data_IF_117152017938
#
_entry.id   IF_117152017938
#
_cell.length_a   1.000
_cell.length_b   1.000
_cell.length_c   1.000
_cell.angle_alpha   90.00
_cell.angle_beta   90.00
_cell.angle_gamma   90.00
#
_symmetry.space_group_name_H-M   'P 1'
#
loop_
_entity.id
_entity.type
_entity.pdbx_description
1 polymer ?
#
# COMPACT_ATOMS: atom_id res chain seq x y z
N UNK A 1 3.21 20.60 10.80
CA UNK A 1 2.16 19.66 10.62
C UNK A 1 0.92 20.61 10.40
N UNK A 2 0.12 20.22 9.40
CA UNK A 2 -0.99 21.00 8.96
C UNK A 2 -2.19 20.93 9.95
N UNK A 3 -2.80 21.55 10.81
CA UNK A 3 -3.66 21.20 11.89
C UNK A 3 -4.47 20.49 12.06
N UNK A 4 -5.75 20.53 10.77
CA UNK A 4 -6.48 19.90 9.85
C UNK A 4 -6.51 18.34 9.49
N UNK A 5 -5.11 17.58 9.25
CA UNK A 5 -4.69 16.43 8.43
C UNK A 5 -4.69 15.11 9.41
N UNK A 6 -5.28 14.25 9.40
CA UNK A 6 -5.28 13.16 9.71
C UNK A 6 -4.74 11.77 8.67
N UNK A 7 -3.73 11.71 8.26
CA UNK A 7 -3.31 11.13 7.45
C UNK A 7 -3.34 9.33 7.79
N UNK A 8 -3.02 9.79 8.88
CA UNK A 8 -3.78 7.56 10.17
C UNK A 8 -4.36 7.32 9.33
N UNK A 9 -5.68 8.15 9.89
CA UNK A 9 -6.85 7.83 9.67
C UNK A 9 -7.17 7.63 7.90
N UNK A 10 -6.76 8.43 7.30
CA UNK A 10 -7.22 8.39 5.42
C UNK A 10 -6.78 7.36 4.72
N UNK A 11 -5.39 7.32 5.39
CA UNK A 11 -4.75 5.84 4.68
C UNK A 11 -5.73 4.62 5.32
N UNK A 12 -5.95 4.44 6.58
CA UNK A 12 -6.41 3.56 7.13
C UNK A 12 -7.27 2.67 6.30
N UNK A 13 -8.14 3.99 6.44
CA UNK A 13 -9.84 3.95 6.02
C UNK A 13 -9.99 4.11 4.20
N UNK A 14 -9.18 4.65 3.81
CA UNK A 14 -8.82 4.64 2.05
C UNK A 14 -8.27 3.15 1.84
N UNK A 15 -7.42 2.90 2.40
CA UNK A 15 -6.99 1.18 2.59
C UNK A 15 -8.20 0.63 2.59
N UNK A 16 -8.80 0.23 3.79
CA UNK A 16 -9.95 -0.55 3.72
C UNK A 16 -11.32 -0.56 2.99
N UNK A 17 -11.72 0.95 2.09
CA UNK A 17 -12.29 1.26 1.28
C UNK A 17 -11.92 1.06 -0.34
N UNK A 18 -11.06 0.82 -0.36
CA UNK A 18 -10.26 0.24 -1.71
C UNK A 18 -9.94 -1.07 -1.80
N UNK A 19 -9.92 -1.72 -0.75
CA UNK A 19 -10.18 -3.12 -0.47
C UNK A 19 -11.76 -3.51 -0.94
N UNK A 20 -12.44 -2.80 0.03
CA UNK A 20 -13.76 -3.69 -0.49
C UNK A 20 -14.77 -3.10 -1.41
N UNK A 21 -14.03 -1.80 -2.26
CA UNK A 21 -14.79 -1.19 -3.69
C UNK A 21 -14.11 -2.53 -4.80
N UNK A 22 -12.67 -2.61 -4.24
CA UNK A 22 -11.88 -3.91 -5.18
C UNK A 22 -12.34 -5.20 -5.14
N UNK A 23 -12.71 -5.76 -3.97
CA UNK A 23 -13.08 -7.23 -4.12
C UNK A 23 -14.06 -7.76 -4.94
N UNK A 24 -15.36 -7.06 -5.28
CA UNK A 24 -16.03 -7.53 -5.87
C UNK A 24 -15.32 -7.93 -8.10
N UNK A 25 -14.16 -6.86 -8.06
CA UNK A 25 -13.89 -7.23 -9.34
C UNK A 25 -12.39 -8.03 -9.26
N UNK A 26 -12.30 -8.80 -8.17
CA UNK A 26 -11.00 -9.54 -8.29
C UNK A 26 -10.78 -10.44 -9.21
N UNK A 27 -9.52 -10.36 -10.06
CA UNK A 27 -9.67 -11.33 -10.81
C UNK A 27 -10.39 -11.14 -12.43
N UNK A 28 -10.82 -10.18 -12.32
CA UNK A 28 -11.99 -9.56 -13.59
C UNK A 28 -11.11 -8.77 -14.52
N UNK A 29 -10.82 -9.02 -15.65
CA UNK A 29 -10.34 -7.87 -16.69
C UNK A 29 -11.16 -6.64 -16.65
N UNK A 30 -10.36 -5.54 -17.08
CA UNK A 30 -10.84 -4.17 -16.96
C UNK A 30 -12.39 -4.41 -17.99
N UNK A 31 -12.57 -5.07 -19.00
CA UNK A 31 -13.89 -4.77 -20.28
C UNK A 31 -14.52 -6.12 -18.95
N UNK A 32 -14.03 -6.69 -18.22
CA UNK A 32 -15.07 -7.91 -17.50
C UNK A 32 -15.92 -7.15 -16.70
N UNK A 33 -14.70 -5.79 -15.49
CA UNK A 33 -15.49 -5.10 -14.53
C UNK A 33 -16.57 -4.16 -15.63
N UNK A 34 -15.76 -2.85 -16.62
CA UNK A 34 -17.11 -2.31 -17.11
C UNK A 34 -18.38 -3.30 -17.23
N UNK A 35 -18.35 -4.55 -18.14
CA UNK A 35 -19.67 -5.41 -18.20
C UNK A 35 -20.46 -6.10 -16.77
N UNK A 36 -19.65 -6.00 -15.66
CA UNK A 36 -19.70 -6.30 -14.42
C UNK A 36 -20.82 -5.35 -13.78
N UNK A 37 -20.21 -3.93 -13.05
CA UNK A 37 -20.36 -3.16 -13.03
C UNK A 37 -20.99 -1.48 -13.53
N UNK A 38 -20.80 -1.55 -14.34
CA UNK A 38 -20.83 -0.74 -15.75
C UNK A 38 -19.82 0.54 -15.00
N UNK A 39 -20.13 1.75 -15.43
CA UNK A 39 -19.00 2.98 -15.15
C UNK A 39 -18.47 2.93 -13.55
N UNK A 40 -17.31 2.06 -13.90
CA UNK A 40 -16.25 2.01 -12.36
C UNK A 40 -16.14 2.55 -11.19
N UNK A 41 -15.67 3.79 -12.49
CA UNK A 41 -15.51 5.25 -11.50
C UNK A 41 -16.28 6.19 -11.23
N UNK A 42 -17.69 5.54 -10.90
CA UNK A 42 -18.94 6.19 -10.31
C UNK A 42 -19.67 4.85 -9.05
N UNK A 43 -18.74 3.75 -8.93
CA UNK A 43 -18.94 2.84 -8.15
C UNK A 43 -19.70 3.08 -6.95
N UNK A 44 -20.99 2.53 -6.66
CA UNK A 44 -20.95 2.93 -4.91
C UNK A 44 -20.72 1.94 -4.25
N UNK A 45 -20.04 2.10 -2.82
CA UNK A 45 -19.36 1.46 -1.82
C UNK A 45 -20.11 -0.35 -1.80
N UNK A 46 -19.87 -1.46 -1.85
CA UNK A 46 -20.75 -2.37 -1.91
C UNK A 46 -21.41 -2.67 -0.49
N UNK A 47 -22.68 -2.86 -0.23
CA UNK A 47 -23.39 -3.16 1.01
C UNK A 47 -23.77 -4.36 1.49
N UNK A 48 -23.38 -5.51 2.38
CA UNK A 48 -22.31 -4.83 3.38
C UNK A 48 -21.09 -4.50 2.69
N UNK A 49 -19.69 -3.88 3.22
CA UNK A 49 -18.67 -3.68 2.44
C UNK A 49 -17.66 -4.81 2.86
N UNK A 50 -17.53 -5.55 2.25
CA UNK A 50 -16.35 -6.89 3.12
C UNK A 50 -15.33 -6.43 2.87
N UNK A 51 -14.39 -6.31 3.61
CA UNK A 51 -12.74 -6.05 3.41
C UNK A 51 -11.98 -7.70 3.43
N UNK A 52 -11.03 -7.95 2.90
CA UNK A 52 -10.13 -8.88 2.70
C UNK A 52 -8.79 -8.87 3.13
N UNK A 53 -8.01 -9.80 2.98
CA UNK A 53 -7.01 -9.92 3.18
C UNK A 53 -5.94 -8.67 3.63
N UNK A 54 -5.99 -7.63 2.76
CA UNK A 54 -5.49 -6.69 2.23
C UNK A 54 -5.65 -6.05 4.24
N UNK A 55 -7.03 -5.53 4.17
CA UNK A 55 -6.98 -5.20 5.61
C UNK A 55 -6.90 -5.63 6.89
N UNK A 56 -7.61 -7.08 6.60
CA UNK A 56 -6.95 -7.71 7.64
C UNK A 56 -5.66 -7.78 8.48
N UNK A 57 -4.82 -8.52 7.00
CA UNK A 57 -3.31 -8.10 7.54
C UNK A 57 -3.07 -7.01 8.25
N UNK A 58 -3.04 -6.00 7.52
CA UNK A 58 -2.74 -4.58 7.67
C UNK A 58 -3.46 -4.18 9.17
N UNK A 59 -4.39 -4.78 9.61
CA UNK A 59 -4.68 -4.39 10.94
C UNK A 59 -3.95 -5.54 12.05
N UNK A 60 -3.63 -6.77 11.56
CA UNK A 60 -2.74 -7.94 12.58
C UNK A 60 -1.58 -6.35 12.14
N UNK A 61 -1.05 -6.44 11.32
CA UNK A 61 0.48 -5.56 11.65
C UNK A 61 0.23 -4.37 12.56
N UNK A 62 -0.80 -3.40 12.06
CA UNK A 62 -0.98 -2.13 13.58
C UNK A 62 -0.91 -2.64 14.64
N UNK A 63 -1.66 -3.67 15.14
CA UNK A 63 -1.73 -4.47 16.37
C UNK A 63 -0.36 -4.94 16.79
N UNK A 64 0.72 -5.24 15.94
CA UNK A 64 1.87 -5.80 16.25
C UNK A 64 2.83 -4.83 16.62
N UNK A 65 2.89 -3.51 15.61
CA UNK A 65 3.29 -2.31 15.69
C UNK A 65 3.20 -1.55 17.48
N UNK A 66 1.99 -1.77 17.76
CA UNK A 66 1.57 -0.98 18.54
C UNK A 66 1.74 -1.51 20.46
N UNK A 67 1.58 -3.04 19.84
CA UNK A 67 2.05 -4.04 21.32
C UNK A 67 4.08 -3.82 21.41
N UNK A 68 4.79 -3.76 20.46
CA UNK A 68 6.22 -3.19 19.92
C UNK A 68 6.32 -1.74 20.72
N UNK A 69 5.64 -1.05 20.08
CA UNK A 69 5.88 0.80 20.58
C UNK A 69 5.96 0.39 21.85
N UNK A 70 4.43 0.13 22.68
CA UNK A 70 4.19 -0.20 24.28
C UNK A 70 4.96 -0.60 24.78
N UNK A 71 6.10 -1.14 24.46
CA UNK A 71 7.50 -2.11 24.68
C UNK A 71 8.83 -1.12 24.51
N UNK A 72 8.67 0.06 24.44
CA UNK A 72 9.95 1.05 23.52
C UNK A 72 9.84 0.95 22.39
N UNK A 73 11.29 1.44 22.23
CA UNK A 73 11.97 2.01 20.32
C UNK A 73 11.66 0.82 19.96
N UNK A 74 10.94 0.76 19.07
CA UNK A 74 10.86 0.05 17.73
C UNK A 74 12.83 -0.86 16.92
N UNK A 75 12.45 -2.22 17.37
CA UNK A 75 13.99 -2.61 16.88
C UNK A 75 13.33 -4.06 16.47
N UNK A 76 13.74 -4.89 15.91
CA UNK A 76 13.52 -6.13 14.85
C UNK A 76 13.24 -6.92 16.51
N UNK A 77 13.70 -7.05 17.15
CA UNK A 77 13.96 -8.38 18.45
C UNK A 77 12.19 -7.58 19.27
N UNK A 78 12.36 -6.56 19.11
CA UNK A 78 10.58 -6.10 19.92
C UNK A 78 9.75 -6.59 18.61
N UNK A 79 9.91 -6.14 17.72
CA UNK A 79 8.58 -6.14 16.68
C UNK A 79 8.49 -7.64 15.98
N UNK A 80 9.56 -8.79 16.16
CA UNK A 80 9.48 -9.80 15.85
C UNK A 80 8.56 -11.10 16.29
N UNK A 81 8.33 -10.84 17.17
CA UNK A 81 7.64 -11.78 17.95
C UNK A 81 5.94 -11.13 17.88
N UNK A 82 5.59 -10.49 18.27
CA UNK A 82 4.48 -9.39 18.01
C UNK A 82 3.84 -9.82 16.50
N UNK A 83 4.82 -9.33 15.48
CA UNK A 83 4.20 -9.97 14.48
C UNK A 83 3.78 -10.87 14.25
N UNK A 84 4.50 -11.72 14.43
CA UNK A 84 4.44 -13.27 14.00
C UNK A 84 3.35 -13.85 14.74
N UNK A 85 2.76 -13.35 16.16
CA UNK A 85 1.90 -13.90 16.88
C UNK A 85 0.67 -13.25 15.87
N UNK A 86 0.54 -12.02 15.71
CA UNK A 86 -0.36 -11.35 15.19
C UNK A 86 -0.67 -12.05 13.50
N UNK A 87 0.41 -12.71 12.55
CA UNK A 87 -0.31 -13.04 11.57
C UNK A 87 -0.02 -14.52 11.41
N UNK A 88 0.50 -15.22 12.41
CA UNK A 88 -0.15 -16.53 12.92
C UNK A 88 -2.13 -16.62 13.33
N UNK A 89 -2.36 -15.51 14.38
CA UNK A 89 -3.22 -15.08 14.52
C UNK A 89 -4.58 -15.18 14.32
N UNK A 90 -4.44 -14.19 12.40
CA UNK A 90 -5.01 -13.72 11.22
C UNK A 90 -4.69 -15.31 10.21
N UNK A 91 -3.86 -15.91 10.17
CA UNK A 91 -4.22 -17.56 9.36
C UNK A 91 -4.77 -18.13 10.19
N UNK A 92 -5.06 -18.35 11.47
CA UNK A 92 -6.33 -19.25 12.83
C UNK A 92 -7.16 -18.47 11.96
N UNK A 93 -7.72 -17.58 12.07
CA UNK A 93 -8.97 -16.74 12.46
C UNK A 93 -10.04 -17.40 11.32
N UNK A 94 -11.07 -17.77 11.88
CA UNK A 94 -12.19 -18.09 10.74
C UNK A 94 -12.94 -16.65 9.39
N UNK A 95 -12.38 -15.61 9.97
CA UNK A 95 -12.77 -14.79 8.95
C UNK A 95 -11.66 -14.66 8.05
N UNK A 96 -10.68 -15.19 7.85
CA UNK A 96 -9.79 -15.23 6.99
C UNK A 96 -9.96 -16.38 5.77
N UNK A 97 -11.17 -15.95 5.58
CA UNK A 97 -11.99 -16.60 4.41
C UNK A 97 -12.39 -15.78 2.98
N UNK A 98 -11.53 -14.58 3.01
CA UNK A 98 -11.78 -13.80 1.84
C UNK A 98 -11.08 -13.30 0.92
N UNK A 99 -10.10 -13.89 -0.12
CA UNK A 99 -8.93 -13.73 -0.73
C UNK A 99 -7.81 -14.02 -0.13
N UNK A 100 -7.47 -14.51 0.66
CA UNK A 100 -6.36 -14.74 1.31
C UNK A 100 -5.04 -15.44 0.40
N UNK A 101 -3.91 -14.35 0.20
CA UNK A 101 -2.72 -14.86 -0.56
C UNK A 101 -2.39 -16.44 -0.16
N UNK A 102 -2.13 -16.93 -1.47
CA UNK A 102 -1.43 -18.29 -1.12
C UNK A 102 0.22 -17.97 -0.39
N UNK A 103 0.89 -17.43 -0.68
CA UNK A 103 1.98 -16.80 -0.02
C UNK A 103 2.04 -16.77 1.36
N UNK A 104 0.99 -15.61 1.99
CA UNK A 104 0.61 -15.50 2.90
C UNK A 104 0.08 -16.86 3.92
N UNK A 105 -0.42 -17.03 3.03
CA UNK A 105 -1.13 -18.34 4.36
C UNK A 105 0.04 -19.94 4.15
N UNK A 106 1.03 -20.34 3.49
CA UNK A 106 2.26 -21.02 3.29
C UNK A 106 3.22 -20.37 4.62
N UNK A 107 3.47 -18.92 4.63
CA UNK A 107 4.13 -18.49 5.49
C UNK A 107 3.97 -18.46 6.46
N UNK A 108 2.26 -17.91 7.00
CA UNK A 108 1.72 -18.26 8.41
C UNK A 108 1.72 -19.67 9.04
N UNK A 109 1.24 -20.41 8.41
CA UNK A 109 1.58 -21.95 8.42
C UNK A 109 2.75 -22.05 9.34
N UNK A 110 3.79 -22.06 8.43
CA UNK A 110 5.06 -21.89 8.61
C UNK A 110 5.89 -21.57 10.16
N UNK A 111 5.65 -20.36 9.97
CA UNK A 111 5.26 -19.36 11.10
C UNK A 111 4.96 -19.87 12.21
N UNK A 112 3.82 -20.54 12.60
CA UNK A 112 2.92 -21.19 13.50
C UNK A 112 3.66 -22.08 14.55
N UNK A 113 4.71 -22.92 13.70
CA UNK A 113 5.68 -23.84 14.22
C UNK A 113 6.79 -22.99 15.07
N UNK A 114 7.05 -22.58 16.40
CA UNK A 114 7.59 -21.94 17.35
C UNK A 114 9.30 -21.90 16.86
N UNK A 115 9.86 -23.16 16.47
CA UNK A 115 10.58 -23.79 16.88
C UNK A 115 11.49 -23.69 15.53
N UNK A 116 10.56 -23.12 14.57
CA UNK A 116 11.30 -22.48 12.94
C UNK A 116 11.81 -21.10 13.51
N UNK A 117 13.10 -20.64 12.78
CA UNK A 117 12.98 -19.24 12.63
C UNK A 117 12.50 -18.49 10.98
N UNK A 118 12.09 -17.79 11.18
CA UNK A 118 11.33 -16.95 10.56
C UNK A 118 12.07 -16.71 8.79
N UNK A 119 12.75 -17.03 8.46
CA UNK A 119 13.69 -16.62 7.64
C UNK A 119 13.02 -17.76 6.78
N UNK A 120 13.23 -19.46 7.43
CA UNK A 120 12.57 -20.11 6.80
C UNK A 120 11.31 -21.02 6.67
N UNK A 121 10.51 -19.15 7.66
CA UNK A 121 8.81 -19.69 6.63
C UNK A 121 8.71 -18.28 5.42
N UNK A 122 9.64 -17.99 5.16
CA UNK A 122 9.88 -16.97 4.16
C UNK A 122 9.53 -17.17 2.76
N UNK A 123 9.03 -16.87 1.77
CA UNK A 123 9.03 -17.58 0.64
C UNK A 123 9.89 -16.58 -0.47
N UNK A 124 10.99 -17.13 -0.05
CA UNK A 124 12.06 -16.10 -1.24
C UNK A 124 11.59 -16.23 -2.77
N UNK A 125 10.80 -17.00 -3.71
CA UNK A 125 10.83 -16.83 -4.66
C UNK A 125 9.19 -15.77 -4.70
N UNK A 126 8.63 -15.47 -3.94
CA UNK A 126 7.40 -14.78 -4.28
C UNK A 126 7.46 -13.53 -3.95
N UNK A 127 6.90 -12.90 -4.90
CA UNK A 127 7.34 -10.76 -4.66
C UNK A 127 5.77 -10.43 -5.23
N UNK A 128 4.82 -10.80 -4.42
CA UNK A 128 3.47 -11.07 -4.81
C UNK A 128 3.12 -9.46 -3.71
N UNK A 129 1.94 -8.98 -4.37
CA UNK A 129 1.14 -7.84 -3.19
C UNK A 129 1.32 -8.12 -1.36
N UNK A 130 0.64 -9.45 -1.30
CA UNK A 130 0.70 -9.50 0.37
C UNK A 130 1.33 -9.01 0.85
N UNK A 131 2.92 -8.95 0.89
CA UNK A 131 3.41 -7.68 1.40
C UNK A 131 3.61 -6.34 1.34
N UNK A 132 2.95 -5.55 0.17
CA UNK A 132 2.58 -4.27 -0.25
C UNK A 132 0.99 -4.07 0.64
N UNK A 133 0.52 -4.44 0.44
CA UNK A 133 -0.83 -3.99 0.57
C UNK A 133 -1.37 -4.06 2.27
N UNK A 134 0.01 -4.15 2.90
CA UNK A 134 -0.26 -3.88 4.26
C UNK A 134 0.56 -3.11 5.29
N UNK A 135 1.37 -2.66 4.10
CA UNK A 135 2.55 -1.74 4.66
C UNK A 135 2.39 -0.66 5.46
N UNK A 136 1.01 0.45 5.19
CA UNK A 136 0.81 1.60 5.54
C UNK A 136 0.91 2.02 6.75
N UNK A 137 0.68 1.11 7.70
CA UNK A 137 1.17 1.52 9.82
C UNK A 137 2.60 1.70 9.10
N UNK A 138 3.80 1.35 9.04
CA UNK A 138 4.84 1.40 9.13
C UNK A 138 5.56 2.99 8.77
N UNK A 139 4.46 3.76 7.93
CA UNK A 139 5.12 4.96 7.18
C UNK A 139 4.09 5.77 8.31
N UNK A 140 3.40 5.27 9.27
CA UNK A 140 2.52 5.84 10.34
C UNK A 140 2.84 6.30 11.41
N UNK A 141 4.13 5.45 11.87
CA UNK A 141 4.45 5.50 13.53
C UNK A 141 4.89 6.53 13.27
N UNK A 142 4.43 7.48 15.13
CA UNK A 142 5.01 8.76 15.10
C UNK A 142 6.39 8.97 15.51
N UNK A 143 7.63 9.74 14.99
CA UNK A 143 8.77 9.68 15.67
C UNK A 143 9.51 8.20 15.66
N UNK A 144 9.35 7.70 14.41
CA UNK A 144 10.04 6.56 13.72
C UNK A 144 11.09 7.18 13.08
N UNK A 145 12.66 7.01 13.12
CA UNK A 145 13.45 7.51 12.23
C UNK A 145 13.47 6.24 10.71
N UNK A 146 14.10 7.15 9.74
CA UNK A 146 13.71 6.67 8.32
C UNK A 146 14.53 5.28 8.37
N UNK A 147 15.52 4.81 8.82
CA UNK A 147 16.02 3.46 8.97
C UNK A 147 15.30 2.51 9.79
N UNK A 148 14.99 2.61 11.06
CA UNK A 148 13.59 1.98 11.48
C UNK A 148 12.62 1.46 10.67
N UNK A 149 12.24 2.99 9.93
CA UNK A 149 11.18 2.94 8.84
C UNK A 149 11.26 1.91 8.00
N UNK A 150 12.26 2.00 7.68
CA UNK A 150 12.76 0.90 6.61
C UNK A 150 12.66 -0.60 6.56
N UNK A 151 13.61 -0.93 8.23
CA UNK A 151 13.45 -2.04 8.48
C UNK A 151 12.15 -2.59 8.96
N UNK A 152 11.13 -1.81 9.24
CA UNK A 152 10.27 -2.15 9.77
C UNK A 152 9.48 -2.46 8.55
N UNK A 153 9.31 -1.91 7.20
CA UNK A 153 8.86 -2.33 6.66
C UNK A 153 9.10 -3.57 5.45
N UNK A 154 10.09 -3.50 5.74
CA UNK A 154 11.08 -4.83 5.14
C UNK A 154 10.69 -6.07 5.91
N UNK A 155 11.36 -5.83 7.26
CA UNK A 155 10.66 -7.38 7.99
C UNK A 155 9.25 -7.95 7.93
N UNK A 156 8.59 -6.34 8.29
CA UNK A 156 7.18 -7.34 7.82
C UNK A 156 6.66 -8.26 6.50
N UNK A 157 7.04 -7.23 5.26
CA UNK A 157 7.23 -8.43 4.07
C UNK A 157 8.07 -9.45 4.32
N UNK A 158 9.21 -9.38 4.77
CA UNK A 158 10.42 -10.86 4.98
C UNK A 158 9.50 -11.83 5.45
N UNK A 159 8.65 -11.63 6.95
CA UNK A 159 7.83 -12.62 7.51
C UNK A 159 7.24 -13.30 6.08
N UNK A 160 7.42 -13.57 6.02
CA UNK A 160 5.95 -14.04 4.29
C UNK A 160 6.18 -13.68 3.46
N UNK A 161 6.97 -12.73 2.70
CA UNK A 161 7.69 -12.56 1.25
C UNK A 161 9.05 -12.50 1.36
N UNK A 162 9.91 -13.20 0.79
CA UNK A 162 11.11 -13.21 1.51
C UNK A 162 12.25 -12.63 -0.14
N UNK A 163 11.60 -12.40 -1.33
CA UNK A 163 11.91 -12.12 -2.17
C UNK A 163 12.58 -10.78 -1.90
N UNK A 164 13.85 -9.92 -2.32
CA UNK A 164 14.27 -8.76 -2.10
C UNK A 164 13.19 -7.83 -3.00
N UNK A 165 12.45 -8.20 -3.91
CA UNK A 165 11.27 -7.21 -4.54
C UNK A 165 10.12 -6.58 -3.63
N UNK A 166 10.14 -7.68 -3.37
CA UNK A 166 8.87 -7.48 -2.20
C UNK A 166 9.23 -6.88 -0.81
N UNK A 167 10.52 -7.06 -0.46
CA UNK A 167 11.12 -5.89 0.52
C UNK A 167 11.47 -4.52 0.23
N UNK A 168 11.60 -4.40 -0.93
CA UNK A 168 12.26 -2.57 -1.86
C UNK A 168 10.58 -2.28 -2.19
N UNK A 169 10.02 -2.84 -2.18
CA UNK A 169 8.40 -2.46 -2.74
C UNK A 169 7.83 -2.44 -1.65
N UNK A 170 7.87 -2.98 -0.90
CA UNK A 170 6.86 -2.71 0.51
C UNK A 170 7.85 -1.43 1.54
N UNK A 171 9.13 -1.16 1.42
CA UNK A 171 9.65 -0.06 1.64
C UNK A 171 9.53 1.14 0.96
N UNK A 172 9.69 0.91 -0.49
CA UNK A 172 9.22 2.25 -1.53
C UNK A 172 7.76 2.59 -1.26
N UNK A 173 6.56 1.72 -0.83
CA UNK A 173 5.34 1.93 -0.50
C UNK A 173 5.38 2.89 0.67
N UNK A 174 6.35 2.35 1.90
CA UNK A 174 5.69 3.35 3.28
C UNK A 174 6.73 4.77 3.17
N UNK A 175 7.27 4.62 2.09
CA UNK A 175 7.92 5.82 1.98
C UNK A 175 6.99 6.91 1.02
N UNK A 176 6.45 6.34 0.22
CA UNK A 176 5.28 7.02 -0.19
C UNK A 176 3.76 7.64 0.59
N UNK A 177 3.89 6.81 1.09
CA UNK A 177 2.55 7.22 2.30
C UNK A 177 3.11 8.46 3.36
N UNK A 178 4.91 8.14 4.11
CA UNK A 178 4.92 8.64 5.02
C UNK A 178 5.29 10.43 3.95
N UNK A 179 5.86 10.38 2.71
CA UNK A 179 5.89 12.02 2.26
C UNK A 179 4.41 12.27 1.89
N UNK A 180 3.64 11.38 1.56
CA UNK A 180 2.10 12.40 1.10
C UNK A 180 1.56 12.80 3.20
N UNK A 181 1.58 11.99 3.43
CA UNK A 181 0.96 12.44 5.00
C UNK A 181 1.77 13.89 5.14
N UNK A 182 3.35 13.63 4.51
CA UNK A 182 3.87 15.27 5.38
C UNK A 182 3.68 16.31 4.29
N UNK A 183 2.81 16.14 3.32
CA UNK A 183 2.61 17.14 2.54
C UNK A 183 2.64 16.96 0.88
N UNK A 184 3.61 16.34 0.54
CA UNK A 184 4.14 16.34 -0.60
C UNK A 184 2.91 16.04 -1.86
N UNK A 185 2.67 16.55 -2.87
CA UNK A 185 1.67 16.09 -3.67
C UNK A 185 1.93 14.94 -4.82
N UNK A 186 0.96 14.63 -5.14
CA UNK A 186 0.98 13.51 -6.12
C UNK A 186 1.57 13.78 -7.48
N UNK A 187 1.84 14.63 -7.86
CA UNK A 187 2.83 15.01 -9.03
C UNK A 187 4.52 14.96 -8.34
N UNK A 188 4.88 15.24 -7.19
CA UNK A 188 6.25 14.79 -6.71
C UNK A 188 6.76 14.16 -6.59
N UNK A 189 5.51 12.79 -6.88
CA UNK A 189 5.99 11.44 -6.58
C UNK A 189 7.13 11.15 -7.45
N UNK A 190 6.60 11.00 -8.70
CA UNK A 190 8.00 10.37 -9.57
C UNK A 190 9.57 10.41 -8.84
N UNK A 191 9.56 12.11 -8.80
CA UNK A 191 10.98 12.03 -8.73
C UNK A 191 11.66 11.47 -7.08
N UNK A 192 10.79 12.01 -6.23
CA UNK A 192 10.52 11.60 -4.64
C UNK A 192 11.02 9.93 -4.32
N UNK A 193 10.45 9.08 -5.02
CA UNK A 193 10.33 7.94 -5.00
C UNK A 193 11.80 7.19 -6.12
N UNK A 194 12.41 7.78 -7.08
CA UNK A 194 13.51 7.71 -7.49
C UNK A 194 14.97 7.91 -6.94
N UNK A 195 14.80 8.95 -5.30
CA UNK A 195 15.68 9.45 -5.22
C UNK A 195 15.83 8.24 -3.85
N UNK A 196 14.68 8.42 -3.64
CA UNK A 196 14.50 7.18 -2.38
C UNK A 196 15.30 5.72 -2.98
N UNK A 197 14.86 5.34 -4.02
CA UNK A 197 15.81 3.99 -4.82
C UNK A 197 16.95 4.14 -5.42
N UNK A 198 17.61 5.11 -5.27
CA UNK A 198 18.79 5.82 -5.69
C UNK A 198 19.84 5.37 -4.20
N UNK A 199 19.19 6.43 -3.21
CA UNK A 199 19.88 5.79 -1.87
C UNK A 199 19.60 4.80 -1.16
N UNK A 200 19.12 3.88 -1.12
CA UNK A 200 18.65 3.23 -0.75
C UNK A 200 19.13 1.49 -1.40
N UNK A 201 19.11 1.92 -2.79
CA UNK A 201 20.24 0.41 -3.56
C UNK A 201 20.35 -0.55 -3.22
N UNK A 202 21.79 -0.17 -2.30
CA UNK A 202 23.05 -0.88 -2.16
C UNK A 202 23.09 -1.26 -0.47
N UNK A 203 21.77 -0.59 0.03
CA UNK A 203 21.43 -1.10 1.31
C UNK A 203 20.86 -1.89 2.06
N UNK A 204 21.77 -3.11 2.50
CA UNK A 204 21.36 -4.06 3.29
C UNK A 204 21.04 -3.87 4.55
N UNK A 205 19.88 -4.22 5.18
CA UNK A 205 19.92 -3.84 6.65
C UNK A 205 19.65 -5.02 7.75
N UNK A 206 21.16 -5.20 7.57
CA UNK A 206 21.32 -6.81 8.31
C UNK A 206 20.49 -7.03 9.89
N UNK A 207 20.76 -5.53 10.30
CA UNK A 207 19.65 -5.50 11.74
C UNK A 207 18.59 -5.76 11.81
N UNK A 208 17.87 -5.22 10.91
CA UNK A 208 16.24 -6.17 10.57
C UNK A 208 16.03 -7.45 9.97
N UNK A 209 17.05 -7.91 8.83
CA UNK A 209 16.90 -8.75 8.27
C UNK A 209 17.62 -10.20 8.53
N UNK A 210 18.82 -9.44 9.36
CA UNK A 210 19.55 -11.03 10.11
C UNK A 210 20.38 -11.47 8.34
N UNK A 211 20.22 -12.71 8.53
CA UNK A 211 20.90 -13.24 7.31
C UNK A 211 20.01 -14.01 6.27
N UNK A 212 18.55 -13.51 6.16
CA UNK A 212 17.31 -13.33 5.42
C UNK A 212 18.60 -14.16 4.05
N UNK A 213 18.96 -13.03 3.49
CA UNK A 213 19.62 -13.03 1.78
C UNK A 213 20.55 -14.19 1.90
N UNK A 214 21.10 -15.28 2.74
CA UNK A 214 21.86 -16.31 2.41
C UNK A 214 20.70 -17.59 2.62
N UNK A 215 19.83 -17.49 2.53
CA UNK A 215 18.48 -18.26 1.96
C UNK A 215 18.53 -18.56 0.96
N UNK A 216 18.52 -17.25 0.28
CA UNK A 216 18.57 -17.33 -1.31
C UNK A 216 19.67 -17.41 -1.78
N UNK A 217 19.70 -17.94 -3.56
CA UNK A 217 21.10 -17.87 -4.47
C UNK A 217 21.81 -16.63 -4.44
N UNK A 218 21.36 -15.99 -4.19
CA UNK A 218 22.37 -14.11 -3.80
C UNK A 218 24.11 -14.51 -3.37
N UNK A 219 25.25 -13.93 -4.37
CA UNK A 219 26.04 -14.31 -3.80
C UNK A 219 26.52 -13.43 -2.42
N UNK A 220 25.65 -12.42 -2.08
CA UNK A 220 26.15 -11.47 -0.96
C UNK A 220 24.84 -10.75 -0.80
N UNK A 221 24.66 -9.92 0.44
CA UNK A 221 23.36 -9.12 1.03
C UNK A 221 23.26 -7.87 0.12
N UNK A 222 24.46 -7.14 -0.43
CA UNK A 222 23.97 -6.40 -1.23
C UNK A 222 23.76 -6.50 -2.61
N UNK A 223 23.86 -7.66 -3.46
CA UNK A 223 23.14 -8.07 -4.34
C UNK A 223 21.79 -8.44 -4.66
N UNK A 224 21.57 -9.55 -3.27
CA UNK A 224 20.11 -9.57 -2.97
C UNK A 224 19.08 -7.94 -3.00
N UNK A 225 19.96 -7.28 -1.80
CA UNK A 225 18.91 -5.67 -2.22
C UNK A 225 18.81 -5.32 -3.03
N UNK A 226 20.18 -4.95 -4.12
CA UNK A 226 20.22 -4.10 -5.50
C UNK A 226 19.02 -5.00 -7.04
N UNK A 227 19.22 -6.46 -6.57
CA UNK A 227 17.65 -7.02 -7.40
C UNK A 227 16.63 -6.80 -7.01
N UNK A 228 16.47 -6.33 -5.51
CA UNK A 228 14.64 -5.73 -5.39
C UNK A 228 14.56 -4.13 -5.88
N UNK A 229 15.43 -3.23 -5.73
CA UNK A 229 15.85 -2.22 -5.91
C UNK A 229 15.31 -1.76 -7.57
N UNK A 230 16.55 -2.45 -7.82
CA UNK A 230 16.38 -2.33 -9.93
C UNK A 230 14.92 -2.77 -10.50
N UNK A 231 14.19 -4.16 -9.90
CA UNK A 231 12.89 -4.05 -10.17
C UNK A 231 12.21 -2.68 -9.79
N UNK A 232 12.49 -2.56 -8.55
CA UNK A 232 11.58 -1.87 -8.37
C UNK A 232 11.45 0.16 -9.34
N UNK A 233 12.87 0.45 -9.69
CA UNK A 233 12.98 1.59 -10.84
C UNK A 233 12.66 0.91 -11.78
N UNK A 234 12.82 -0.25 -12.19
CA UNK A 234 12.00 -0.59 -13.53
C UNK A 234 10.80 -0.60 -13.77
N UNK A 235 9.85 -0.59 -12.46
CA UNK A 235 8.41 0.09 -12.19
C UNK A 235 8.30 1.20 -12.41
N UNK A 236 9.15 2.25 -11.89
CA UNK A 236 9.38 3.97 -12.14
C UNK A 236 9.50 4.29 -13.55
N UNK A 237 10.32 3.54 -14.45
CA UNK A 237 10.35 4.05 -15.72
C UNK A 237 9.39 3.61 -16.38
N UNK A 238 8.61 2.27 -16.18
CA UNK A 238 7.07 2.01 -17.12
C UNK A 238 6.13 2.91 -16.55
N UNK A 239 6.03 4.00 -14.95
CA UNK A 239 4.98 4.72 -14.82
C UNK A 239 5.73 6.23 -15.31
N UNK A 240 6.85 6.13 -15.48
CA UNK A 240 7.45 7.42 -16.66
C UNK A 240 6.92 7.83 -17.83
N UNK A 241 7.12 6.16 -18.40
CA UNK A 241 7.11 6.14 -19.93
C UNK A 241 5.69 6.51 -19.86
N UNK A 242 4.51 6.13 -19.20
CA UNK A 242 2.83 5.72 -19.50
C UNK A 242 2.63 7.27 -19.28
N UNK A 243 2.72 7.76 -17.88
CA UNK A 243 2.37 9.41 -18.11
C UNK A 243 3.59 10.38 -18.84
N UNK A 244 3.94 10.48 -19.84
CA UNK A 244 4.25 11.11 -20.80
C UNK A 244 3.89 11.15 -21.71
N UNK A 245 3.37 9.41 -22.16
CA UNK A 245 2.76 9.01 -23.38
C UNK A 245 1.03 9.97 -23.22
N UNK A 246 0.41 10.09 -21.65
CA UNK A 246 -0.45 10.93 -21.94
C UNK A 246 -0.60 12.54 -21.69
N UNK A 247 0.51 12.63 -21.84
CA UNK A 247 1.30 13.98 -21.57
C UNK A 247 1.52 14.63 -22.83
N UNK A 248 1.61 13.72 -24.14
CA UNK A 248 1.67 13.92 -25.34
C UNK A 248 0.61 13.87 -26.43
N UNK A 249 -0.69 12.81 -25.89
CA UNK A 249 -1.41 12.71 -26.30
C UNK A 249 -3.22 13.34 -25.81
N UNK A 250 -2.82 14.53 -25.79
CA UNK A 250 -3.51 15.78 -24.94
C UNK A 250 -3.53 16.72 -26.69
N UNK A 251 -3.83 16.58 -27.45
CA UNK A 251 -3.62 17.16 -29.25
C UNK A 251 -4.24 16.83 -29.75
N UNK A 252 -5.69 17.53 -29.81
CA UNK A 252 -6.33 17.42 -30.95
C UNK A 252 -7.40 15.65 -31.16
N UNK A 253 -8.48 15.58 -30.72
CA UNK A 253 -9.43 14.90 -31.23
C UNK A 253 -9.67 15.64 -32.99
N UNK A 254 -9.65 14.51 -33.77
CA UNK A 254 -9.96 14.85 -35.02
C UNK A 254 -11.51 15.48 -35.32
N UNK A 255 -11.01 16.77 -35.85
CA UNK A 255 -12.54 17.33 -35.77
C UNK A 255 -13.34 16.61 -37.06
N UNK A 256 -14.74 15.91 -36.98
CA UNK A 256 -15.56 15.94 -37.61
C UNK A 256 -15.88 17.23 -38.21
N UNK A 257 -15.54 17.20 -39.56
CA UNK A 257 -16.60 18.31 -41.12
C UNK A 257 -17.53 17.46 -40.97
N UNK A 258 -18.84 17.65 -39.99
CA UNK A 258 -20.16 17.10 -40.43
C UNK A 258 -20.56 18.52 -40.91
N UNK A 259 -21.35 18.68 -41.99
CA UNK A 259 -22.41 19.29 -42.76
C UNK A 259 -23.54 20.07 -41.94
N UNK A 260 -23.26 20.93 -42.42
CA UNK A 260 -24.44 22.59 -41.31
C UNK A 260 -25.58 21.51 -41.76
N UNK A 261 -26.24 21.81 -40.91
CA UNK A 261 -27.67 21.63 -40.48
C UNK A 261 -28.41 22.25 -39.41
N UNK A 262 -29.33 23.68 -39.61
CA UNK A 262 -29.97 24.56 -38.58
C UNK A 262 -30.57 23.35 -37.44
N UNK A 263 -30.39 24.16 -36.32
CA UNK A 263 -31.58 24.10 -35.27
C UNK A 263 -31.04 24.22 -33.58
N UNK A 264 -31.72 25.21 -33.08
CA UNK A 264 -30.97 25.83 -32.28
C UNK A 264 -31.01 24.99 -30.69
N UNK A 265 -30.27 25.73 -29.35
CA UNK A 265 -30.12 25.77 -27.74
C UNK A 265 -29.16 25.77 -27.21
N UNK A 266 -29.12 26.17 -26.29
CA UNK A 266 -28.00 27.41 -26.01
C UNK A 266 -26.73 26.62 -24.98
N UNK A 267 -25.73 27.18 -25.45
CA UNK A 267 -24.26 27.04 -24.74
C UNK A 267 -24.23 26.21 -23.55
N UNK A 268 -22.44 25.51 -23.18
CA UNK A 268 -22.16 25.92 -21.88
C UNK A 268 -20.72 25.36 -22.16
N UNK A 269 -19.68 25.90 -22.48
CA UNK A 269 -18.36 25.85 -21.98
C UNK A 269 -17.63 25.83 -20.89
N UNK A 270 -16.70 25.38 -20.61
CA UNK A 270 -15.61 25.10 -19.37
C UNK A 270 -15.87 23.92 -18.39
N UNK A 271 -14.72 22.91 -18.65
CA UNK A 271 -13.84 22.91 -17.92
C UNK A 271 -13.82 23.33 -16.35
N UNK A 272 -12.90 22.89 -15.72
CA UNK A 272 -13.01 22.84 -14.48
C UNK A 272 -12.55 22.49 -12.78
N UNK A 273 -11.38 21.97 -12.48
CA UNK A 273 -11.39 21.41 -11.08
C UNK A 273 -11.97 21.79 -10.27
N UNK A 274 -11.97 20.82 -8.92
CA UNK A 274 -11.52 21.48 -7.79
C UNK A 274 -11.05 20.41 -7.09
N UNK A 275 -10.01 20.12 -6.49
CA UNK A 275 -9.38 20.67 -5.23
C UNK A 275 -10.13 21.69 -4.12
N UNK A 276 -9.88 20.36 -2.68
CA UNK A 276 -10.82 21.42 -1.52
C UNK A 276 -9.84 21.27 -0.31
N UNK A 277 -9.35 22.35 -0.15
CA UNK A 277 -8.72 22.26 0.98
C UNK A 277 -9.53 23.51 2.08
N UNK A 278 -9.03 23.13 3.43
CA UNK A 278 -9.89 24.54 4.09
C UNK A 278 -10.89 24.82 5.06
N UNK A 279 -11.07 24.83 6.44
CA UNK A 279 -13.00 25.01 6.68
C UNK A 279 -13.31 26.09 7.30
N UNK A 280 -14.30 26.66 7.93
CA UNK A 280 -14.52 27.20 9.04
C UNK A 280 -15.47 26.62 9.88
N UNK A 281 -15.94 27.20 10.78
CA UNK A 281 -17.01 27.48 11.88
C UNK A 281 -18.57 27.17 11.42
N UNK A 282 -19.54 26.81 12.01
CA UNK A 282 -20.42 27.21 12.75
C UNK A 282 -21.05 26.51 13.61
N UNK A 283 -21.51 26.70 14.86
CA UNK A 283 -22.51 26.39 15.85
C UNK A 283 -23.90 26.09 15.80
N UNK A 284 -24.22 24.85 16.68
CA UNK A 284 -25.69 24.83 16.90
C UNK A 284 -26.84 23.77 16.58
N UNK A 285 -26.72 22.71 16.72
CA UNK A 285 -27.90 22.68 18.24
C UNK A 285 -27.94 21.09 18.00
N UNK A 286 -28.17 20.66 19.57
CA UNK A 286 -28.77 19.41 20.48
C UNK A 286 -29.42 18.42 19.70
N UNK A 287 -29.21 17.40 20.15
CA UNK A 287 -29.97 15.91 19.52
C UNK A 287 -30.05 14.87 20.32
N UNK A 288 -30.28 14.74 21.75
CA UNK A 288 -29.69 13.23 22.41
C UNK A 288 -30.29 12.31 21.85
N UNK A 289 -29.89 10.99 21.59
CA UNK A 289 -30.39 9.83 21.53
C UNK A 289 -29.34 8.87 22.14
N UNK A 290 -30.22 8.31 22.93
CA UNK A 290 -29.45 7.37 24.24
C UNK A 290 -29.19 5.69 23.63
N UNK A 291 -28.67 4.91 23.90
CA UNK A 291 -28.62 3.80 23.84
C UNK A 291 -29.66 2.62 24.44
N UNK A 292 -29.69 1.74 23.49
CA UNK A 292 -29.85 0.30 23.85
C UNK A 292 -28.88 -0.94 22.89
#
# INVERSE_FOLDING_TARGET
MNAGRRPATGAMIGLALGDALGFPTEFNTLAMIEAKCGPWRGMALPRPAFVTDDTQMTLAFGRALRTAAGRGRLTPLRLLRPLREEYVEWWRSPENNRAPGRTCLTACELLSRPERVWQQASQLGSKGCGANMRVAPAALVPGLDEPSRSGVAQLQAALTHGHPTALAASDLTAYAVRVLAEGARPGEMLPLLREYVAASRSRYLDHWLGDLWTYSQDPTPTHFVERGWDECAQALDRLERALGERGRGGGSLPGHRGRLGRGGGPRHRAAVLPALSGGAAHRAAAGRVQLR
#
